data_IF_283929716012
#
_entry.id   IF_283929716012
#
_cell.length_a   1.000
_cell.length_b   1.000
_cell.length_c   1.000
_cell.angle_alpha   90.00
_cell.angle_beta   90.00
_cell.angle_gamma   90.00
#
_symmetry.space_group_name_H-M   'P 1'
#
loop_
_entity.id
_entity.type
_entity.pdbx_description
1 polymer ?
#
# COMPACT_ATOMS: atom_id res chain seq x y z
N UNK A 1 -12.23 9.37 15.34
CA UNK A 1 -12.70 8.18 15.04
C UNK A 1 -12.31 7.77 13.76
N UNK A 2 -11.79 7.03 13.45
CA UNK A 2 -11.68 6.46 11.64
C UNK A 2 -12.91 5.95 11.59
N UNK A 3 -13.44 6.46 10.29
CA UNK A 3 -14.86 5.57 9.92
C UNK A 3 -14.40 3.97 9.50
N UNK A 4 -14.15 3.00 10.01
CA UNK A 4 -14.25 1.59 9.90
C UNK A 4 -14.81 1.59 7.96
N UNK A 5 -13.62 0.90 7.08
CA UNK A 5 -13.50 0.73 5.67
C UNK A 5 -15.29 0.07 5.50
N UNK A 6 -16.16 -0.11 4.74
CA UNK A 6 -17.02 -0.60 4.38
C UNK A 6 -17.69 -0.67 2.99
N UNK A 7 -16.56 -0.02 2.17
CA UNK A 7 -17.33 -0.02 0.85
C UNK A 7 -15.59 -0.47 0.25
N UNK A 8 -15.83 -0.89 -1.18
CA UNK A 8 -14.82 -1.20 -2.17
C UNK A 8 -14.55 0.30 -2.65
N UNK A 9 -14.91 1.39 -2.36
CA UNK A 9 -14.41 2.37 -2.51
C UNK A 9 -13.67 3.03 -1.57
N UNK A 10 -13.97 3.13 -0.44
CA UNK A 10 -13.26 3.49 0.73
C UNK A 10 -11.92 2.40 1.01
N UNK A 11 -12.42 1.01 0.87
CA UNK A 11 -10.73 0.41 0.80
C UNK A 11 -9.99 1.03 -0.35
N UNK A 12 -10.44 1.12 -2.00
CA UNK A 12 -9.40 1.78 -2.88
C UNK A 12 -8.71 2.85 -2.45
N UNK A 13 -9.76 4.36 -1.72
CA UNK A 13 -9.22 5.27 -1.29
C UNK A 13 -8.12 5.13 -0.21
N UNK A 14 -8.71 4.07 0.92
CA UNK A 14 -7.36 4.04 1.76
C UNK A 14 -6.09 3.70 1.34
N UNK A 15 -6.28 2.77 0.57
CA UNK A 15 -5.25 2.10 -0.28
C UNK A 15 -4.14 3.08 -0.83
N UNK A 16 -4.89 4.16 -1.75
CA UNK A 16 -3.96 5.02 -2.53
C UNK A 16 -3.58 6.17 -1.66
N UNK A 17 -4.28 6.33 -0.46
CA UNK A 17 -3.47 6.82 1.21
C UNK A 17 -2.37 6.33 1.47
N UNK A 18 -1.97 4.95 1.45
CA UNK A 18 -0.99 4.33 2.41
C UNK A 18 0.11 3.99 1.27
N UNK A 19 -0.05 4.14 -0.06
CA UNK A 19 0.74 4.27 -1.52
C UNK A 19 1.26 5.99 -1.17
N UNK A 20 0.66 6.87 -1.46
CA UNK A 20 0.80 8.23 -1.53
C UNK A 20 1.66 8.41 -0.41
N UNK A 21 1.17 8.51 0.96
CA UNK A 21 1.64 8.75 2.30
C UNK A 21 3.54 7.55 2.34
N UNK A 22 3.36 6.48 1.72
CA UNK A 22 4.72 5.86 1.88
C UNK A 22 5.36 6.13 0.63
N UNK A 23 5.08 7.16 -0.96
CA UNK A 23 5.89 7.58 -1.54
C UNK A 23 6.89 8.64 -1.20
N UNK A 24 5.46 9.67 -0.44
CA UNK A 24 6.11 10.77 0.12
C UNK A 24 7.44 10.31 1.35
N UNK A 25 7.04 9.37 2.09
CA UNK A 25 8.21 9.15 3.35
C UNK A 25 9.30 8.45 2.26
N UNK A 26 9.20 7.77 1.08
CA UNK A 26 10.66 7.16 0.57
C UNK A 26 11.47 8.40 0.02
N UNK A 27 10.50 9.29 -0.88
CA UNK A 27 10.86 10.74 -1.10
C UNK A 27 12.24 11.34 -0.16
N UNK A 28 11.21 11.60 0.90
CA UNK A 28 12.15 12.14 2.29
C UNK A 28 13.33 11.47 2.35
N UNK A 29 13.35 10.28 2.51
CA UNK A 29 14.31 9.05 2.82
C UNK A 29 15.19 9.13 1.99
N UNK A 30 15.36 9.27 0.48
CA UNK A 30 16.17 9.44 -0.48
C UNK A 30 17.28 10.57 -0.53
N UNK A 31 16.56 11.96 0.27
CA UNK A 31 17.07 12.77 0.59
C UNK A 31 18.16 13.20 1.54
N UNK A 32 17.37 12.14 2.88
CA UNK A 32 18.08 11.94 4.16
C UNK A 32 19.49 10.79 3.56
N UNK A 33 19.26 10.01 2.84
CA UNK A 33 20.48 8.85 2.41
C UNK A 33 21.17 9.02 1.33
N UNK A 34 21.79 10.02 0.82
CA UNK A 34 21.78 10.12 -0.80
C UNK A 34 22.59 9.03 -0.83
N UNK A 35 23.31 8.18 -0.03
CA UNK A 35 23.62 6.73 -1.00
C UNK A 35 22.83 5.83 -1.68
N UNK A 36 21.86 5.74 -0.82
CA UNK A 36 20.26 4.94 -1.68
C UNK A 36 19.61 5.63 -2.11
N UNK A 37 19.59 7.05 -2.33
CA UNK A 37 18.87 7.91 -3.00
C UNK A 37 17.76 7.58 -4.09
N UNK A 38 18.93 6.63 -4.91
CA UNK A 38 18.32 6.10 -6.67
C UNK A 38 17.19 4.89 -5.81
N UNK A 39 17.46 3.85 -4.79
CA UNK A 39 16.94 2.71 -4.80
C UNK A 39 15.24 3.69 -3.68
N UNK A 40 15.72 4.42 -2.98
CA UNK A 40 14.26 5.18 -2.26
C UNK A 40 13.14 6.06 -2.83
N UNK A 41 13.87 6.48 -4.00
CA UNK A 41 13.57 7.07 -5.47
C UNK A 41 12.60 6.00 -6.36
N UNK A 42 13.43 5.20 -6.44
CA UNK A 42 12.66 4.01 -7.71
C UNK A 42 11.27 3.46 -7.03
N UNK A 43 11.39 3.09 -5.46
CA UNK A 43 10.55 2.57 -4.70
C UNK A 43 9.10 3.68 -4.04
N UNK A 44 9.30 4.83 -4.43
CA UNK A 44 8.54 5.75 -4.08
C UNK A 44 7.87 5.86 -5.76
N UNK A 45 8.27 5.60 -6.92
CA UNK A 45 7.89 5.58 -8.08
C UNK A 45 6.83 4.37 -8.25
N UNK A 46 7.49 3.08 -7.76
CA UNK A 46 6.64 2.11 -7.76
C UNK A 46 5.38 2.68 -6.81
N UNK A 47 5.39 2.77 -5.82
CA UNK A 47 3.92 3.41 -4.97
C UNK A 47 3.08 3.65 -5.90
N UNK A 48 3.19 5.06 -6.85
CA UNK A 48 2.89 5.79 -7.68
C UNK A 48 1.80 4.89 -8.58
N UNK A 49 2.74 3.91 -9.13
CA UNK A 49 2.31 3.16 -10.11
C UNK A 49 1.43 1.87 -9.42
N UNK A 50 1.30 1.19 -8.29
CA UNK A 50 0.84 0.71 -8.11
C UNK A 50 -1.08 1.16 -7.18
N UNK A 51 -1.04 2.26 -6.74
CA UNK A 51 -1.52 3.37 -6.47
C UNK A 51 -2.63 3.21 -8.28
N UNK A 52 -2.02 3.87 -9.26
CA UNK A 52 -2.54 4.21 -10.38
C UNK A 52 -3.40 2.74 -10.83
N UNK A 53 -2.60 1.66 -10.69
CA UNK A 53 -2.70 0.56 -10.92
C UNK A 53 -4.02 -0.30 -10.43
N UNK A 54 -4.43 0.41 -8.67
CA UNK A 54 -5.68 -0.38 -8.37
C UNK A 54 -6.71 0.32 -8.58
N UNK A 55 -6.20 1.37 -8.79
CA UNK A 55 -7.58 2.69 -9.06
C UNK A 55 -8.08 1.96 -10.33
N UNK A 56 -7.09 1.61 -11.37
CA UNK A 56 -7.76 1.69 -12.58
C UNK A 56 -8.23 -0.04 -12.38
N UNK A 57 -7.63 -0.42 -12.04
CA UNK A 57 -8.41 -2.11 -12.33
C UNK A 57 -9.66 -2.05 -11.10
N UNK A 58 -10.08 -1.03 -10.49
CA UNK A 58 -11.31 -0.21 -9.34
C UNK A 58 -12.62 -0.07 -10.38
N UNK A 59 -11.77 1.01 -11.21
CA UNK A 59 -12.57 1.76 -12.48
C UNK A 59 -13.03 0.87 -13.84
N UNK A 60 -12.17 0.04 -13.88
CA UNK A 60 -12.84 -1.16 -14.86
C UNK A 60 -13.81 -2.13 -14.47
N UNK A 61 -13.78 -2.46 -12.91
CA UNK A 61 -14.25 -3.06 -12.48
C UNK A 61 -15.67 -3.01 -12.62
N UNK A 62 -15.95 -1.87 -12.13
CA UNK A 62 -17.09 -0.95 -11.45
C UNK A 62 -17.89 -0.91 -12.63
N UNK A 63 -18.90 -1.79 -13.42
CA UNK A 63 -19.92 -1.73 -14.67
C UNK A 63 -21.19 -1.82 -13.90
N UNK A 64 -21.58 -1.97 -12.70
CA UNK A 64 -23.23 -1.24 -12.23
C UNK A 64 -23.15 -1.00 -10.59
N UNK A 65 -23.98 0.06 -10.44
CA UNK A 65 -23.80 0.33 -8.93
C UNK A 65 -23.60 -0.43 -7.65
N UNK A 66 -24.10 -1.67 -8.20
CA UNK A 66 -24.14 -2.94 -6.98
C UNK A 66 -22.70 -3.04 -6.88
N UNK A 67 -21.97 -3.09 -7.35
CA UNK A 67 -20.18 -3.90 -7.26
C UNK A 67 -19.85 -2.43 -6.37
N UNK A 68 -20.33 -0.90 -6.09
CA UNK A 68 -19.85 -0.26 -5.16
C UNK A 68 -20.41 -0.60 -3.52
N UNK A 69 -21.09 -1.63 -3.02
CA UNK A 69 -21.92 -1.71 -2.58
C UNK A 69 -20.85 -2.07 -1.03
N UNK A 70 -21.81 -2.22 0.04
CA UNK A 70 -21.02 -2.65 1.57
C UNK A 70 -20.56 -3.75 1.46
N UNK A 71 -19.33 -4.23 1.97
CA UNK A 71 -18.46 -5.58 1.87
C UNK A 71 -19.00 -6.11 3.19
N UNK A 72 -18.69 -7.36 3.17
CA UNK A 72 -18.96 -8.60 3.98
C UNK A 72 -18.39 -8.01 5.50
N UNK A 73 -17.21 -7.83 4.91
CA UNK A 73 -15.72 -7.92 5.96
C UNK A 73 -15.42 -6.34 6.08
N UNK A 74 -15.30 -5.71 7.54
CA UNK A 74 -15.18 -4.56 7.49
C UNK A 74 -13.97 -4.69 8.21
N UNK A 75 -12.95 -3.36 7.40
CA UNK A 75 -11.28 -3.39 8.17
C UNK A 75 -11.73 -1.70 8.51
N UNK A 76 -10.53 -2.16 9.46
CA UNK A 76 -10.24 -0.63 10.24
C UNK A 76 -9.12 -0.08 9.88
N UNK A 77 -8.89 1.11 9.16
CA UNK A 77 -8.12 1.89 9.03
C UNK A 77 -7.01 1.90 10.08
N UNK A 78 -6.96 2.31 11.46
CA UNK A 78 -6.12 2.45 12.26
C UNK A 78 -5.42 0.73 12.32
N UNK A 79 -5.92 -0.34 12.21
CA UNK A 79 -4.74 -1.60 11.85
C UNK A 79 -3.72 -1.47 10.95
N UNK A 80 -3.79 -0.48 9.91
CA UNK A 80 -2.63 -0.63 9.01
C UNK A 80 -2.40 0.94 8.67
N UNK A 81 -2.10 1.46 10.21
CA UNK A 81 -1.33 3.07 10.17
C UNK A 81 -0.03 2.94 10.17
N UNK A 82 0.52 3.35 8.94
CA UNK A 82 1.82 3.24 9.06
C UNK A 82 3.26 4.32 10.02
N UNK A 83 3.77 3.91 10.80
CA UNK A 83 4.98 4.08 11.33
C UNK A 83 5.61 5.23 10.74
N UNK A 84 5.98 6.23 11.68
CA UNK A 84 6.85 7.52 11.02
C UNK A 84 8.63 7.06 11.12
N UNK A 85 9.39 7.83 10.36
CA UNK A 85 10.70 7.40 10.00
C UNK A 85 10.98 8.35 11.39
N UNK A 86 12.39 8.00 12.23
CA UNK A 86 13.15 9.16 13.00
C UNK A 86 14.33 9.67 12.10
N UNK A 87 14.37 8.83 11.51
CA UNK A 87 15.57 9.98 10.13
C UNK A 87 17.17 9.97 11.09
N UNK A 88 16.82 9.36 11.90
CA UNK A 88 18.24 9.19 12.46
C UNK A 88 19.62 8.56 11.98
N UNK A 89 19.09 6.99 11.36
CA UNK A 89 20.20 6.26 11.09
C UNK A 89 19.28 5.32 9.87
N UNK A 90 20.24 4.94 9.02
CA UNK A 90 20.05 4.38 7.80
C UNK A 90 19.14 3.05 8.30
N UNK A 91 19.86 2.43 9.60
CA UNK A 91 19.46 1.40 10.22
C UNK A 91 18.12 0.96 10.35
N UNK A 92 17.38 1.85 11.39
CA UNK A 92 16.48 2.50 12.16
C UNK A 92 15.03 3.12 11.14
N UNK A 93 15.14 3.61 9.66
CA UNK A 93 14.95 3.62 8.60
C UNK A 93 14.42 2.68 7.91
N UNK A 94 15.20 2.03 7.50
CA UNK A 94 15.32 0.45 7.11
C UNK A 94 14.07 -0.22 7.93
N UNK A 95 14.18 0.05 9.36
CA UNK A 95 13.96 -1.18 10.16
C UNK A 95 12.29 -0.96 10.02
N UNK A 96 12.21 0.56 9.69
CA UNK A 96 10.85 1.62 9.49
C UNK A 96 10.13 1.12 8.50
N UNK A 97 11.15 1.59 7.36
CA UNK A 97 10.21 0.93 6.49
C UNK A 97 9.83 -0.90 5.79
N UNK A 98 10.55 -1.22 6.71
CA UNK A 98 10.11 -2.98 6.81
C UNK A 98 8.93 -2.84 7.21
N UNK A 99 8.28 -2.45 8.83
CA UNK A 99 7.34 -3.01 9.07
C UNK A 99 6.17 -2.25 8.31
N UNK A 100 6.36 -1.16 7.61
CA UNK A 100 5.43 -0.37 6.92
C UNK A 100 5.29 -1.24 5.85
N UNK A 101 6.00 -1.81 5.15
CA UNK A 101 5.93 -2.74 4.06
C UNK A 101 4.68 -3.86 4.56
N UNK A 102 5.42 -5.04 5.43
CA UNK A 102 4.75 -5.55 5.70
C UNK A 102 2.96 -4.97 6.40
N UNK A 103 2.75 -4.03 6.82
CA UNK A 103 1.43 -3.48 7.15
C UNK A 103 0.87 -3.34 5.95
N UNK A 104 1.71 -2.83 4.71
CA UNK A 104 0.62 -2.88 3.26
C UNK A 104 0.56 -3.89 2.83
N UNK A 105 1.78 -4.73 2.68
CA UNK A 105 1.14 -6.65 2.51
C UNK A 105 -0.14 -6.88 3.00
N UNK A 106 -0.38 -6.55 4.71
CA UNK A 106 -1.47 -6.96 5.23
C UNK A 106 -2.90 -6.24 4.78
N UNK A 107 -2.87 -5.05 4.37
CA UNK A 107 -3.70 -4.30 4.28
C UNK A 107 -4.13 -4.95 2.87
N UNK A 108 -3.10 -5.03 1.61
CA UNK A 108 -3.43 -5.52 0.53
C UNK A 108 -4.38 -6.83 0.48
N UNK A 109 -3.82 -7.82 1.07
CA UNK A 109 -4.34 -9.21 1.42
C UNK A 109 -5.76 -9.08 2.09
N UNK A 110 -6.10 -8.35 3.04
CA UNK A 110 -7.62 -8.17 3.90
C UNK A 110 -8.07 -7.49 2.48
N UNK A 111 -7.82 -6.33 1.69
CA UNK A 111 -8.31 -6.27 0.41
C UNK A 111 -8.72 -7.00 -0.31
N UNK A 112 -7.99 -7.99 -0.54
CA UNK A 112 -7.85 -8.62 -1.87
C UNK A 112 -8.90 -9.71 -1.41
N UNK A 113 -9.04 -10.12 -0.18
CA UNK A 113 -10.31 -11.07 0.45
C UNK A 113 -11.36 -10.55 0.46
N UNK A 114 -11.50 -9.47 0.76
CA UNK A 114 -12.99 -8.42 1.51
C UNK A 114 -13.94 -7.48 -0.35
N UNK A 115 -12.69 -7.00 -1.00
CA UNK A 115 -13.27 -6.61 -2.41
C UNK A 115 -13.49 -7.56 -3.59
N UNK A 116 -12.93 -8.74 -3.25
CA UNK A 116 -13.03 -9.97 -4.55
C UNK A 116 -14.77 -10.41 -4.44
N UNK A 117 -15.50 -9.89 -3.53
CA UNK A 117 -16.35 -10.29 -3.22
C UNK A 117 -17.88 -9.90 -4.23
N UNK A 118 -17.31 -8.62 -4.60
CA UNK A 118 -18.01 -7.62 -5.59
C UNK A 118 -17.26 -7.12 -6.90
N UNK A 119 -15.89 -7.28 -6.82
CA UNK A 119 -15.62 -7.48 -8.12
C UNK A 119 -14.21 -8.05 -8.23
N UNK A 120 -14.50 -9.67 -9.20
CA UNK A 120 -13.64 -10.60 -9.09
C UNK A 120 -12.10 -10.28 -9.79
N UNK A 121 -12.04 -9.24 -9.88
CA UNK A 121 -10.76 -8.80 -10.87
C UNK A 121 -9.37 -7.78 -9.91
N UNK A 122 -10.44 -7.33 -8.63
CA UNK A 122 -9.38 -6.49 -7.61
C UNK A 122 -8.51 -7.50 -7.16
N UNK A 123 -9.11 -8.93 -6.58
CA UNK A 123 -7.85 -9.89 -5.87
C UNK A 123 -6.76 -10.07 -6.99
N UNK A 124 -6.71 -10.39 -7.80
CA UNK A 124 -5.36 -10.39 -8.79
C UNK A 124 -4.61 -9.31 -8.66
N UNK A 125 -5.29 -8.16 -8.81
CA UNK A 125 -4.51 -6.66 -8.68
C UNK A 125 -3.97 -6.75 -7.49
N UNK A 126 -4.47 -7.31 -6.25
CA UNK A 126 -3.77 -6.77 -4.96
C UNK A 126 -2.72 -8.03 -4.68
N UNK A 127 -2.94 -9.41 -5.41
CA UNK A 127 -2.11 -10.35 -5.11
C UNK A 127 -0.94 -9.90 -6.08
N UNK A 128 -1.07 -9.19 -7.18
CA UNK A 128 -0.02 -8.77 -7.86
C UNK A 128 1.10 -7.60 -7.20
N UNK A 129 0.38 -6.70 -6.36
CA UNK A 129 0.83 -5.73 -5.59
C UNK A 129 1.58 -6.23 -4.47
N UNK A 130 1.07 -7.69 -3.58
CA UNK A 130 1.92 -8.70 -2.72
C UNK A 130 3.21 -9.01 -2.94
N UNK A 131 3.11 -9.51 -4.58
CA UNK A 131 4.41 -9.90 -5.10
C UNK A 131 5.35 -9.20 -5.11
N UNK A 132 5.12 -7.48 -5.71
CA UNK A 132 5.91 -6.91 -6.09
C UNK A 132 6.69 -6.17 -4.44
N UNK A 133 5.99 -6.12 -3.21
CA UNK A 133 6.06 -5.65 -2.11
C UNK A 133 7.04 -6.75 -1.29
N UNK A 134 6.95 -7.68 -1.41
CA UNK A 134 7.47 -8.75 -0.83
C UNK A 134 9.06 -8.55 -1.12
N UNK A 135 9.40 -8.78 -2.81
CA UNK A 135 10.27 -8.01 -3.10
C UNK A 135 10.84 -6.67 -3.35
N UNK A 136 10.05 -5.65 -2.48
CA UNK A 136 10.66 -4.65 -1.64
C UNK A 136 11.21 -4.94 -0.44
N UNK A 137 10.50 -5.69 0.58
CA UNK A 137 10.98 -6.09 1.55
C UNK A 137 12.22 -6.90 1.35
N UNK A 138 12.78 -7.84 0.51
CA UNK A 138 13.95 -7.98 0.41
C UNK A 138 14.68 -7.47 -0.16
N UNK A 139 14.71 -6.31 -0.76
CA UNK A 139 15.45 -4.67 -1.20
C UNK A 139 15.86 -4.32 -0.17
N UNK A 140 15.02 -3.61 0.65
CA UNK A 140 14.90 -3.16 1.82
C UNK A 140 16.26 -3.65 2.85
N UNK A 141 15.80 -5.22 3.29
CA UNK A 141 17.21 -6.04 4.06
C UNK A 141 18.30 -6.29 3.59
N UNK A 142 18.44 -6.00 2.17
CA UNK A 142 19.86 -5.60 1.43
C UNK A 142 20.79 -4.57 1.77
N UNK A 143 19.84 -3.37 2.27
CA UNK A 143 20.61 -2.10 2.34
C UNK A 143 21.24 -2.11 3.92
N UNK A 144 21.35 -2.74 4.72
CA UNK A 144 21.55 -3.00 6.24
C UNK A 144 22.00 -4.25 6.52
#
# INVERSE_FOLDING_TARGET
MALVLRTTSQIISHHAELERRSAEEYRALAERHPGHMDVFNRLADENNRHMARVERAYRFGVTDAYEVGITSTQLDPGDYALAGFSGESLEEDVATALRNEETVIRFCLDAAKTSGELLPDLPDTFDYLVKRKMKRVELLRSLT
#
